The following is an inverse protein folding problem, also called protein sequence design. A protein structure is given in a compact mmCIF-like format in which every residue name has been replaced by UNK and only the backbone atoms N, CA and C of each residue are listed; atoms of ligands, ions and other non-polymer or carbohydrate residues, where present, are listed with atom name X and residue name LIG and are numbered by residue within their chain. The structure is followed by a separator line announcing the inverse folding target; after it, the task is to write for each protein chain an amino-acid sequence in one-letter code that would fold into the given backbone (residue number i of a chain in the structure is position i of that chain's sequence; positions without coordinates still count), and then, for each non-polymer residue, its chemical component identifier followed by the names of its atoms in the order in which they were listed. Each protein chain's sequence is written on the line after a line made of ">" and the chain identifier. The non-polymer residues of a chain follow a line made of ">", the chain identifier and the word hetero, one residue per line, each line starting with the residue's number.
data_IF_691358455527
#
_entry.id   IF_691358455527
#
_cell.length_a   1.000
_cell.length_b   1.000
_cell.length_c   1.000
_cell.angle_alpha   90.00
_cell.angle_beta   90.00
_cell.angle_gamma   90.00
#
_symmetry.space_group_name_H-M   'P 1'
#
loop_
_entity.id
_entity.type
_entity.pdbx_description
1 polymer ?
#
# COMPACT_ATOMS: atom_id res chain seq x y z
N UNK A 1 -23.42 13.93 -11.14
CA UNK A 1 -22.52 13.62 -10.16
C UNK A 1 -20.88 14.07 -11.00
N UNK A 2 -20.38 14.89 -10.74
CA UNK A 2 -19.39 15.56 -11.50
C UNK A 2 -17.64 14.79 -10.87
N UNK A 3 -17.32 13.63 -11.97
CA UNK A 3 -16.33 12.87 -10.80
C UNK A 3 -15.22 13.43 -11.74
N UNK A 4 -14.82 14.26 -11.14
CA UNK A 4 -13.41 14.95 -11.33
C UNK A 4 -12.25 13.97 -12.28
N UNK A 5 -11.67 14.26 -13.51
CA UNK A 5 -11.24 13.04 -13.53
C UNK A 5 -9.72 13.17 -13.35
N UNK A 6 -9.49 14.48 -13.01
CA UNK A 6 -8.14 14.04 -12.39
C UNK A 6 -7.97 14.21 -10.81
N UNK A 7 -8.56 14.46 -10.06
CA UNK A 7 -8.70 13.66 -8.76
C UNK A 7 -8.98 11.87 -8.92
N UNK A 8 -9.72 12.04 -9.29
CA UNK A 8 -9.53 10.35 -9.88
C UNK A 8 -8.47 9.53 -9.99
N UNK A 9 -7.67 10.28 -10.88
CA UNK A 9 -6.59 9.32 -11.92
C UNK A 9 -5.19 9.54 -11.17
N UNK A 10 -5.42 10.97 -10.03
CA UNK A 10 -4.30 11.06 -9.20
C UNK A 10 -4.34 10.14 -8.14
N UNK A 11 -5.60 9.70 -7.75
CA UNK A 11 -6.33 8.77 -6.59
C UNK A 11 -5.88 7.01 -7.21
N UNK A 12 -6.43 6.69 -8.41
CA UNK A 12 -6.06 6.01 -8.85
C UNK A 12 -4.41 5.29 -8.94
N UNK A 13 -3.45 5.91 -9.65
CA UNK A 13 -1.95 5.89 -9.37
C UNK A 13 -1.52 5.83 -8.60
N UNK A 14 -2.30 6.60 -7.00
CA UNK A 14 -1.22 6.56 -5.68
C UNK A 14 -1.93 5.25 -4.87
N UNK A 15 -3.33 4.62 -5.73
CA UNK A 15 -3.35 3.09 -4.94
C UNK A 15 -2.91 2.24 -5.77
N UNK A 16 -2.39 2.13 -6.70
CA UNK A 16 -1.47 1.15 -7.50
C UNK A 16 0.39 1.16 -6.83
N UNK A 17 0.68 2.58 -6.29
CA UNK A 17 1.68 2.52 -5.57
C UNK A 17 1.83 2.21 -4.17
N UNK A 18 0.14 1.98 -3.43
CA UNK A 18 -0.06 1.43 -2.01
C UNK A 18 0.29 0.30 -2.51
N UNK A 19 -0.26 -0.39 -3.32
CA UNK A 19 -0.50 -1.91 -3.36
C UNK A 19 0.99 -2.46 -3.70
N UNK A 20 1.61 -2.07 -4.58
CA UNK A 20 2.96 -2.47 -5.27
C UNK A 20 3.82 -2.13 -3.95
N UNK A 21 3.82 -1.21 -3.34
CA UNK A 21 4.73 -0.71 -1.70
C UNK A 21 4.23 -1.53 -0.65
N UNK A 22 3.35 -2.23 -0.66
CA UNK A 22 2.52 -2.92 0.93
C UNK A 22 3.33 -4.33 0.42
N UNK A 23 3.86 -4.90 -0.90
CA UNK A 23 4.35 -6.11 -1.19
C UNK A 23 5.56 -5.81 -1.12
N UNK A 24 6.31 -4.80 -1.72
CA UNK A 24 7.61 -4.64 -1.98
C UNK A 24 8.56 -4.32 -0.49
N UNK A 25 7.58 -3.14 0.30
CA UNK A 25 8.19 -2.79 1.51
C UNK A 25 8.97 -3.57 2.66
N UNK A 26 7.97 -4.19 3.05
CA UNK A 26 8.04 -5.57 3.79
C UNK A 26 9.38 -6.36 3.13
N UNK A 27 8.98 -6.88 1.42
CA UNK A 27 10.52 -7.69 1.31
C UNK A 27 11.77 -6.89 0.88
N UNK A 28 12.18 -5.27 0.86
CA UNK A 28 13.34 -5.19 0.62
C UNK A 28 13.79 -4.73 1.91
N UNK A 29 13.03 -4.34 3.26
CA UNK A 29 13.28 -4.46 4.39
C UNK A 29 13.63 -5.80 5.43
N UNK A 30 12.85 -6.94 4.54
CA UNK A 30 13.09 -8.25 5.43
C UNK A 30 14.81 -9.07 4.47
N UNK A 31 14.72 -8.14 3.31
CA UNK A 31 15.93 -8.68 2.86
C UNK A 31 17.48 -8.37 3.36
N UNK A 32 17.07 -6.90 3.93
CA UNK A 32 18.26 -6.16 4.16
C UNK A 32 18.38 -5.78 5.81
N UNK A 33 17.73 -6.89 6.64
CA UNK A 33 17.01 -6.76 7.61
C UNK A 33 18.24 -6.49 8.79
N UNK A 34 18.01 -5.13 9.42
CA UNK A 34 19.42 -4.82 10.29
C UNK A 34 20.48 -4.05 9.36
N UNK A 35 20.60 -4.33 8.08
CA UNK A 35 21.60 -3.41 7.52
C UNK A 35 21.55 -2.40 6.90
N UNK A 36 21.56 -0.90 7.35
CA UNK A 36 20.78 0.31 7.37
C UNK A 36 22.10 0.87 6.00
N UNK A 37 23.35 -0.19 5.67
CA UNK A 37 24.24 0.09 4.66
C UNK A 37 23.31 0.16 3.22
N UNK A 38 22.89 -0.84 2.98
CA UNK A 38 22.13 -0.38 2.07
C UNK A 38 21.02 0.45 1.18
N UNK A 39 20.92 1.04 -0.28
CA UNK A 39 19.98 1.94 -0.37
C UNK A 39 18.75 0.88 -0.46
N UNK A 40 18.33 -0.54 -0.80
CA UNK A 40 17.28 -1.01 -0.63
C UNK A 40 16.49 -1.06 0.90
N UNK A 41 17.22 -0.94 1.90
CA UNK A 41 16.66 -0.76 3.27
C UNK A 41 15.87 0.61 3.43
N UNK A 42 16.45 1.24 2.91
CA UNK A 42 15.80 3.13 2.92
C UNK A 42 14.31 2.97 1.53
N UNK A 43 14.85 2.29 0.62
CA UNK A 43 13.79 2.43 -0.30
C UNK A 43 12.31 1.49 0.35
N UNK A 44 12.75 0.56 1.32
CA UNK A 44 11.78 -0.55 1.49
C UNK A 44 11.14 0.19 2.53
N UNK A 45 11.45 1.26 3.34
CA UNK A 45 10.88 2.22 4.55
C UNK A 45 10.37 3.50 3.57
N UNK A 46 11.11 3.49 2.81
CA UNK A 46 9.83 4.80 1.78
C UNK A 46 8.63 4.33 1.25
N UNK A 47 8.60 2.99 0.65
CA UNK A 47 7.86 1.96 0.34
C UNK A 47 6.49 1.81 1.54
N UNK A 48 6.71 1.44 2.82
CA UNK A 48 6.06 1.64 3.55
C UNK A 48 5.63 2.96 4.52
N UNK A 49 6.20 3.91 4.73
CA UNK A 49 5.76 4.96 4.42
C UNK A 49 5.02 5.38 3.81
N UNK A 50 4.81 5.36 1.99
CA UNK A 50 3.73 5.60 1.16
C UNK A 50 2.46 4.76 1.52
N UNK A 51 2.78 3.63 1.68
CA UNK A 51 1.69 2.47 2.45
C UNK A 51 0.83 3.16 3.53
N UNK A 52 1.85 3.63 4.76
CA UNK A 52 1.09 3.91 5.62
C UNK A 52 -0.01 5.07 5.85
N UNK A 53 0.81 5.91 4.55
CA UNK A 53 0.22 7.61 3.99
C UNK A 53 -1.08 7.06 3.47
N UNK A 54 -1.30 6.31 2.49
CA UNK A 54 -2.18 5.66 1.48
C UNK A 54 -3.37 5.29 2.17
N UNK A 55 -2.78 4.45 3.47
CA UNK A 55 -3.66 4.31 4.38
C UNK A 55 -4.54 4.93 5.57
N UNK A 56 -3.70 5.93 5.84
CA UNK A 56 -4.45 7.47 6.37
C UNK A 56 -5.25 7.96 5.60
N UNK A 57 -4.89 8.12 4.25
CA UNK A 57 -5.86 8.93 3.52
C UNK A 57 -7.33 8.16 2.90
N UNK A 58 -7.22 6.45 3.12
CA UNK A 58 -7.82 5.82 3.11
C UNK A 58 -9.33 5.95 4.53
N UNK A 59 -8.81 6.12 5.39
CA UNK A 59 -9.24 6.48 6.73
C UNK A 59 -10.20 7.83 6.47
N UNK A 60 -9.47 8.95 5.82
CA UNK A 60 -10.03 9.93 5.78
C UNK A 60 -11.16 10.07 4.87
N UNK A 61 -11.01 9.04 3.61
CA UNK A 61 -12.04 8.90 2.16
C UNK A 61 -13.38 8.21 3.35
N UNK A 62 -13.25 7.63 4.32
CA UNK A 62 -14.50 6.95 4.73
C UNK A 62 -15.24 7.86 5.73
N UNK A 63 -14.48 8.96 6.17
CA UNK A 63 -15.33 9.81 6.99
C UNK A 63 -15.75 11.03 5.82
N UNK A 64 -15.43 11.08 4.44
CA UNK A 64 -16.14 11.60 3.56
C UNK A 64 -17.02 10.92 3.03
N UNK A 65 -17.38 9.81 3.29
CA UNK A 65 -18.97 8.73 2.70
C UNK A 65 -18.02 7.97 1.30
N UNK A 66 -17.20 7.70 0.91
CA UNK A 66 -16.31 7.16 -0.04
C UNK A 66 -15.88 6.07 0.03
N UNK A 67 -16.88 5.33 0.30
CA UNK A 67 -16.05 3.40 0.73
C UNK A 67 -15.68 2.88 -0.37
N UNK A 68 -15.09 3.10 -1.75
CA UNK A 68 -14.47 3.04 -2.63
C UNK A 68 -13.26 2.76 -2.31
N UNK A 69 -12.56 4.27 -1.82
CA UNK A 69 -11.38 4.86 -2.00
C UNK A 69 -10.50 4.14 -0.55
N UNK A 70 -11.51 4.15 0.50
CA UNK A 70 -11.27 3.63 1.82
C UNK A 70 -10.77 1.72 1.47
N UNK A 71 -11.67 1.17 0.75
CA UNK A 71 -11.03 -0.41 0.34
C UNK A 71 -9.73 -0.25 -0.45
N UNK A 72 -9.84 0.35 -1.82
CA UNK A 72 -8.71 0.34 -2.60
C UNK A 72 -7.48 0.90 -1.45
N UNK A 73 -7.51 2.00 -0.43
CA UNK A 73 -6.63 2.64 -0.38
C UNK A 73 -5.94 2.13 1.04
N UNK A 74 -6.98 1.36 2.17
CA UNK A 74 -6.89 1.08 3.35
C UNK A 74 -6.51 -0.67 3.91
N UNK A 75 -8.04 -1.20 3.12
CA UNK A 75 -8.05 -2.58 2.81
C UNK A 75 -6.93 -3.38 1.70
N UNK A 76 -7.06 -3.40 0.93
CA UNK A 76 -6.70 -3.84 -0.33
C UNK A 76 -4.92 -3.72 0.14
N UNK A 77 -4.01 -2.83 0.57
CA UNK A 77 -2.68 -2.78 0.82
C UNK A 77 -2.07 -3.42 2.05
N UNK A 78 -3.63 -4.37 3.01
CA UNK A 78 -3.13 -4.96 3.40
C UNK A 78 -4.06 -6.55 3.86
N UNK A 79 -4.56 -6.39 2.68
CA UNK A 79 -5.24 -7.93 2.41
C UNK A 79 -4.53 -8.68 1.26
N UNK A 80 -3.69 -7.84 0.46
CA UNK A 80 -2.91 -8.20 -0.57
C UNK A 80 -1.72 -9.07 0.16
N UNK A 81 -0.92 -8.31 1.08
CA UNK A 81 0.63 -9.26 1.45
C UNK A 81 -0.03 -10.65 1.87
N UNK A 82 -0.77 -9.94 3.19
CA UNK A 82 -2.14 -11.84 3.78
C UNK A 82 -2.40 -12.35 2.75
N UNK A 83 -2.77 -12.22 1.79
CA UNK A 83 -3.37 -13.46 1.11
C UNK A 83 -2.54 -14.35 0.59
N UNK A 84 -0.93 -13.46 -0.29
CA UNK A 84 0.63 -13.78 -0.80
C UNK A 84 0.87 -14.72 0.21
N UNK A 85 1.20 -14.15 1.75
CA UNK A 85 1.36 -14.87 2.86
C UNK A 85 0.77 -16.40 2.89
N UNK A 86 -0.97 -16.26 3.04
CA UNK A 86 -1.78 -17.59 3.17
C UNK A 86 -1.81 -18.36 1.76
N UNK A 87 -1.24 -17.78 0.77
CA UNK A 87 -1.95 -18.64 0.01
C UNK A 87 -0.13 -19.48 -0.02
N UNK A 88 1.00 -19.07 -0.11
CA UNK A 88 1.91 -19.27 -0.47
C UNK A 88 2.10 -20.69 1.38
N UNK A 89 1.51 -20.22 2.41
CA UNK A 89 1.13 -21.16 3.56
C UNK A 89 0.50 -22.03 2.91
N UNK A 90 -0.61 -22.71 2.32
CA UNK A 90 -1.29 -23.72 1.87
C UNK A 90 -0.83 -24.26 0.92
N UNK A 91 0.25 -23.84 -0.02
CA UNK A 91 0.62 -24.20 -1.55
C UNK A 91 1.88 -25.76 -0.52
N UNK A 92 2.24 -25.46 0.66
CA UNK A 92 3.56 -25.84 0.88
C UNK A 92 3.06 -27.20 1.72
#
# INVERSE_FOLDING_TARGET
>A
MNRDPYKTFIGAKGVAFAWIGSVLGPLFVLSTFGDFTHANTYIGLVFLLIVVLSIRDGFKAKKHGKKSDFLALAIMPIAIPIGCILWFSLSL
#
